data_IF_808285745093
#
_entry.id   IF_808285745093
#
_cell.length_a   1.000
_cell.length_b   1.000
_cell.length_c   1.000
_cell.angle_alpha   90.00
_cell.angle_beta   90.00
_cell.angle_gamma   90.00
#
_symmetry.space_group_name_H-M   'P 1'
#
loop_
_entity.id
_entity.type
_entity.pdbx_description
1 polymer ?
#
# COMPACT_ATOMS: atom_id res chain seq x y z
N UNK A 1 -5.63 10.30 -5.08
CA UNK A 1 -6.92 9.45 -5.61
C UNK A 1 -5.97 8.18 -4.62
N UNK A 2 -6.41 7.26 -3.96
CA UNK A 2 -5.68 5.71 -3.81
C UNK A 2 -6.87 4.24 -4.23
N UNK A 3 -6.01 3.87 -5.06
CA UNK A 3 -6.57 2.25 -5.42
C UNK A 3 -7.06 1.88 -4.43
N UNK A 4 -7.94 1.13 -3.96
CA UNK A 4 -8.58 -0.15 -3.42
C UNK A 4 -7.96 -1.62 -4.69
N UNK A 5 -7.35 -2.35 -4.21
CA UNK A 5 -6.64 -3.51 -5.41
C UNK A 5 -6.73 -4.71 -4.31
N UNK A 6 -7.41 -6.20 -5.33
CA UNK A 6 -7.54 -7.24 -4.42
C UNK A 6 -6.19 -7.84 -4.64
N UNK A 7 -6.28 -8.84 -4.07
CA UNK A 7 -4.81 -10.07 -4.12
C UNK A 7 -4.40 -11.05 -5.47
N UNK A 8 -5.99 -11.21 -6.07
CA UNK A 8 -5.66 -11.05 -7.54
C UNK A 8 -5.64 -10.43 -8.62
N UNK A 9 -5.59 -8.90 -7.88
CA UNK A 9 -5.27 -8.07 -9.05
C UNK A 9 -6.26 -6.78 -9.60
N UNK A 10 -7.79 -7.30 -9.09
CA UNK A 10 -8.80 -6.53 -9.42
C UNK A 10 -8.81 -5.32 -9.11
N UNK A 11 -8.97 -4.15 -9.48
CA UNK A 11 -9.51 -3.12 -8.40
C UNK A 11 -10.78 -2.73 -8.78
N UNK A 12 -11.16 -2.43 -6.95
CA UNK A 12 -12.49 -2.68 -6.53
C UNK A 12 -12.36 -1.47 -6.71
N UNK A 13 -11.86 -0.14 -6.14
CA UNK A 13 -12.47 1.20 -5.92
C UNK A 13 -11.25 2.54 -6.08
N UNK A 14 -11.74 3.75 -6.23
CA UNK A 14 -10.72 4.45 -5.87
C UNK A 14 -11.06 6.08 -5.56
N UNK A 15 -10.65 5.31 -3.87
CA UNK A 15 -11.00 6.73 -3.06
C UNK A 15 -10.35 7.94 -3.09
N UNK A 16 -11.22 9.20 -3.42
CA UNK A 16 -10.36 10.52 -3.49
C UNK A 16 -11.70 11.37 -3.86
N UNK A 17 -11.56 12.55 -4.49
CA UNK A 17 -10.43 12.95 -4.53
C UNK A 17 -9.58 14.06 -3.36
N UNK A 18 -8.16 13.32 -3.09
CA UNK A 18 -7.44 13.84 -2.11
C UNK A 18 -6.38 15.30 -2.70
N UNK A 19 -6.26 16.24 -1.78
CA UNK A 19 -5.81 17.44 -2.30
C UNK A 19 -3.91 16.82 -2.08
N UNK A 20 -3.19 17.40 -3.23
CA UNK A 20 -1.45 17.22 -3.34
C UNK A 20 -0.56 17.39 -2.29
N UNK A 21 -1.06 17.76 -1.38
CA UNK A 21 -0.61 18.57 -0.43
C UNK A 21 0.09 17.46 0.79
N UNK A 22 -0.89 16.75 0.56
CA UNK A 22 -1.21 15.25 1.84
C UNK A 22 -0.18 14.47 0.95
N UNK A 23 0.90 13.32 1.77
CA UNK A 23 1.29 12.53 1.77
C UNK A 23 0.66 11.50 1.73
N UNK A 24 0.91 10.10 0.74
CA UNK A 24 -0.08 8.78 0.82
C UNK A 24 -0.33 8.21 2.22
N UNK A 25 0.46 8.64 3.53
CA UNK A 25 0.34 8.18 4.78
C UNK A 25 -1.03 8.69 5.53
N UNK A 26 -0.55 9.90 5.45
CA UNK A 26 -1.78 11.15 5.95
C UNK A 26 -3.42 10.69 5.08
N UNK A 27 -3.36 10.95 3.45
CA UNK A 27 -4.37 10.14 3.39
C UNK A 27 -4.82 8.57 3.41
N UNK A 28 -3.54 7.76 4.01
CA UNK A 28 -4.39 6.25 4.09
C UNK A 28 -5.05 7.02 5.59
N UNK A 29 -4.66 7.49 6.30
CA UNK A 29 -4.55 7.44 7.88
C UNK A 29 -6.68 7.75 7.71
N UNK A 30 -6.74 8.76 6.90
CA UNK A 30 -8.16 10.07 6.93
C UNK A 30 -8.99 9.06 5.82
N UNK A 31 -8.17 7.76 5.40
CA UNK A 31 -9.27 6.64 4.68
C UNK A 31 -9.85 5.62 5.83
N UNK A 32 -8.82 5.68 6.80
CA UNK A 32 -9.21 4.32 7.59
C UNK A 32 -9.61 5.26 8.79
N UNK A 33 -9.90 6.47 9.00
CA UNK A 33 -10.88 6.57 9.99
C UNK A 33 -12.19 7.20 9.40
N UNK A 34 -12.67 7.29 8.11
CA UNK A 34 -13.65 7.72 7.63
C UNK A 34 -14.60 6.79 6.95
N UNK A 35 -13.88 5.86 6.78
CA UNK A 35 -14.28 4.74 5.52
C UNK A 35 -14.83 3.54 6.46
N UNK A 36 -15.59 3.40 7.53
CA UNK A 36 -15.55 2.14 8.74
C UNK A 36 -16.03 1.31 7.95
N UNK A 37 -16.61 1.29 6.07
CA UNK A 37 -16.97 0.05 5.23
C UNK A 37 -15.97 -0.56 4.72
N UNK A 38 -14.77 -0.04 4.74
CA UNK A 38 -13.63 -0.78 4.12
C UNK A 38 -13.44 -2.13 4.89
N UNK A 39 -14.18 -2.44 6.27
CA UNK A 39 -14.14 -3.31 7.19
C UNK A 39 -14.71 -4.38 6.62
N UNK A 40 -15.91 -4.14 6.01
CA UNK A 40 -16.55 -4.99 5.18
C UNK A 40 -15.86 -6.13 4.28
N UNK A 41 -14.59 -5.19 3.76
CA UNK A 41 -14.28 -6.16 2.82
C UNK A 41 -12.71 -6.14 3.08
N UNK A 42 -12.38 -6.10 4.45
CA UNK A 42 -11.13 -6.26 4.90
C UNK A 42 -11.36 -7.58 6.67
N UNK A 43 -11.10 -8.38 6.67
CA UNK A 43 -10.89 -9.14 8.35
C UNK A 43 -9.65 -8.91 8.67
N UNK A 44 -9.97 -8.85 9.98
CA UNK A 44 -9.31 -9.27 11.20
C UNK A 44 -7.77 -9.71 10.48
N UNK A 45 -6.41 -9.88 10.82
CA UNK A 45 -5.56 -10.46 10.22
C UNK A 45 -5.25 -10.58 8.72
N UNK A 46 -6.41 -9.98 7.79
CA UNK A 46 -5.99 -9.27 6.77
C UNK A 46 -4.13 -8.73 6.13
N UNK A 47 -3.82 -9.24 5.65
CA UNK A 47 -2.32 -8.83 4.65
C UNK A 47 -2.37 -7.51 3.96
N UNK A 48 -2.39 -6.25 4.62
CA UNK A 48 -1.96 -4.81 3.53
C UNK A 48 -0.68 -4.70 2.95
N UNK A 49 -0.76 -5.19 1.66
CA UNK A 49 0.99 -4.67 0.65
C UNK A 49 0.54 -3.43 0.85
N UNK A 50 1.45 -2.79 1.36
CA UNK A 50 1.45 -1.48 0.95
C UNK A 50 3.22 -0.65 0.32
N UNK A 51 3.14 0.46 -0.27
CA UNK A 51 4.88 0.92 -0.23
C UNK A 51 5.98 1.51 1.01
N UNK A 52 6.92 1.68 0.82
CA UNK A 52 7.17 2.18 1.96
C UNK A 52 7.08 3.27 2.49
N UNK A 53 6.11 4.36 1.74
CA UNK A 53 5.69 5.29 2.01
C UNK A 53 4.91 5.58 3.27
N UNK A 54 4.19 4.52 3.09
CA UNK A 54 2.93 4.24 4.15
C UNK A 54 3.85 3.70 6.07
N UNK A 55 4.70 3.59 6.04
CA UNK A 55 5.58 3.50 7.15
C UNK A 55 4.69 4.49 8.24
N UNK A 56 4.66 5.86 8.00
CA UNK A 56 4.31 6.41 9.16
C UNK A 56 2.65 6.20 9.95
N UNK A 57 1.72 5.59 8.76
CA UNK A 57 0.63 4.97 9.18
C UNK A 57 0.37 3.60 9.33
N UNK A 58 1.47 2.99 9.67
CA UNK A 58 1.80 1.42 9.96
C UNK A 58 0.71 0.90 11.10
N UNK A 59 1.51 1.33 12.19
CA UNK A 59 0.38 1.51 13.43
C UNK A 59 -1.06 1.47 13.49
N UNK A 60 -1.88 2.11 12.52
CA UNK A 60 -3.11 2.40 12.74
C UNK A 60 -3.70 1.08 11.68
N UNK A 61 -2.82 0.61 11.07
CA UNK A 61 -3.19 -0.68 10.03
C UNK A 61 -3.26 -1.81 11.21
N UNK A 62 -2.26 -1.75 12.19
CA UNK A 62 -1.82 -3.08 13.17
C UNK A 62 -3.29 -2.63 14.28
N UNK A 63 -3.50 -1.47 14.69
CA UNK A 63 -4.94 -1.16 15.74
C UNK A 63 -6.23 -1.94 15.35
N UNK A 64 -6.21 -1.85 13.78
CA UNK A 64 -7.78 -2.12 13.02
C UNK A 64 -7.26 -3.94 12.61
N UNK A 65 -6.12 -4.48 13.25
CA UNK A 65 -6.06 -5.95 13.14
C UNK A 65 -5.33 -6.49 12.03
N UNK A 66 -4.91 -5.44 11.25
CA UNK A 66 -4.38 -6.18 10.53
C UNK A 66 -2.55 -6.17 10.13
N UNK A 67 -2.01 -7.32 9.05
CA UNK A 67 -0.82 -7.38 9.06
C UNK A 67 -0.45 -6.14 7.85
N UNK A 68 0.56 -5.58 7.88
CA UNK A 68 1.23 -4.84 7.17
C UNK A 68 2.55 -5.24 6.71
N UNK A 69 2.27 -5.73 5.09
CA UNK A 69 3.58 -5.76 4.61
C UNK A 69 4.09 -4.87 3.82
N UNK A 70 5.51 -4.56 4.08
CA UNK A 70 6.06 -3.31 3.09
C UNK A 70 7.60 -4.13 3.14
N UNK A 71 8.07 -3.59 1.96
CA UNK A 71 9.75 -3.96 1.14
C UNK A 71 10.46 -3.65 2.25
N UNK A 72 12.04 -4.56 2.88
CA UNK A 72 13.01 -4.29 3.44
C UNK A 72 13.43 -2.88 3.48
N UNK A 73 13.88 -2.26 4.15
CA UNK A 73 14.43 -1.59 4.86
C UNK A 73 16.19 -2.12 4.99
N UNK A 74 17.38 -1.42 4.52
CA UNK A 74 18.40 -1.40 5.35
C UNK A 74 18.70 -1.21 6.50
N UNK A 75 19.22 -1.63 7.59
CA UNK A 75 19.65 -1.18 9.09
C UNK A 75 20.50 -0.18 9.07
N UNK A 76 21.16 0.97 9.57
CA UNK A 76 21.95 1.70 9.48
C UNK A 76 23.39 1.07 10.01
N UNK A 77 23.98 1.03 9.11
CA UNK A 77 25.32 0.42 8.89
C UNK A 77 25.02 -0.95 7.65
N UNK A 78 24.34 -1.41 7.59
CA UNK A 78 24.35 -2.60 6.68
C UNK A 78 24.36 -1.92 5.07
N UNK A 79 25.09 -2.91 4.85
CA UNK A 79 25.29 -2.60 3.14
C UNK A 79 24.07 -3.71 2.04
N UNK A 80 23.66 -4.80 2.55
CA UNK A 80 22.17 -5.72 2.29
C UNK A 80 21.59 -6.09 2.93
N UNK A 81 20.40 -6.40 2.08
CA UNK A 81 20.01 -7.24 3.29
C UNK A 81 20.07 -8.42 3.18
N UNK A 82 20.57 -9.63 4.09
CA UNK A 82 19.76 -10.95 4.56
C UNK A 82 19.40 -11.77 3.04
N UNK A 83 19.33 -12.63 2.78
CA UNK A 83 19.00 -13.67 2.06
C UNK A 83 17.48 -13.89 1.69
N UNK A 84 17.10 -14.20 3.53
CA UNK A 84 15.81 -14.21 3.49
C UNK A 84 14.91 -12.77 3.59
N UNK A 85 15.47 -11.61 4.26
CA UNK A 85 14.83 -10.18 3.81
C UNK A 85 14.81 -9.79 2.75
N UNK A 86 15.74 -10.23 2.14
CA UNK A 86 15.55 -9.88 0.42
C UNK A 86 14.46 -10.60 -0.43
N UNK A 87 14.42 -11.90 -0.10
CA UNK A 87 13.47 -12.43 -0.87
C UNK A 87 11.96 -12.03 -0.44
N UNK A 88 11.81 -11.82 0.95
CA UNK A 88 10.28 -11.08 1.77
C UNK A 88 10.25 -9.94 0.88
N UNK A 89 11.20 -8.92 0.72
CA UNK A 89 11.07 -7.68 0.20
C UNK A 89 11.16 -8.02 -1.28
N UNK A 90 11.36 -9.08 -2.48
CA UNK A 90 11.46 -9.19 -3.86
C UNK A 90 9.44 -9.97 -4.09
N UNK A 91 9.29 -10.19 -2.90
CA UNK A 91 7.90 -11.30 -2.71
C UNK A 91 6.68 -9.93 -2.93
N UNK A 92 6.93 -8.71 -1.75
CA UNK A 92 6.09 -7.90 -1.60
C UNK A 92 6.38 -6.97 -2.90
N UNK A 93 7.35 -6.83 -3.18
CA UNK A 93 7.06 -5.88 -4.84
C UNK A 93 6.93 -6.12 -5.75
N UNK A 94 6.63 -7.33 -5.85
CA UNK A 94 6.51 -8.51 -7.00
C UNK A 94 4.46 -8.05 -6.79
N UNK A 95 4.07 -8.65 -5.53
CA UNK A 95 2.50 -8.50 -5.28
C UNK A 95 2.07 -6.98 -5.40
N UNK A 96 2.92 -6.03 -5.05
CA UNK A 96 2.32 -4.87 -5.49
C UNK A 96 2.44 -4.23 -6.92
N UNK A 97 3.43 -5.18 -7.65
CA UNK A 97 3.75 -4.59 -8.71
C UNK A 97 1.95 -4.21 -9.19
N UNK A 98 1.18 -5.42 -9.26
CA UNK A 98 -0.18 -5.65 -9.92
C UNK A 98 -1.12 -3.90 -9.81
N UNK A 99 -1.15 -3.22 -8.30
CA UNK A 99 -1.23 -1.92 -8.34
C UNK A 99 -0.52 -0.41 -9.37
N UNK A 100 0.72 -0.63 -9.32
CA UNK A 100 1.03 -0.17 -10.35
C UNK A 100 1.18 -0.25 -11.54
N UNK A 101 1.18 -1.45 -12.08
CA UNK A 101 0.63 -2.13 -13.33
C UNK A 101 -0.82 -0.81 -13.73
N UNK A 102 -1.54 -1.05 -12.80
CA UNK A 102 -3.08 -0.09 -13.02
C UNK A 102 -2.88 1.30 -13.40
N UNK A 103 -2.13 2.21 -12.18
CA UNK A 103 -1.57 3.11 -12.43
C UNK A 103 -0.99 3.49 -13.66
N UNK A 104 0.28 2.85 -14.01
CA UNK A 104 0.87 3.08 -15.03
C UNK A 104 -0.24 2.99 -16.70
N UNK A 105 -1.43 2.64 -16.77
CA UNK A 105 -2.52 2.45 -17.41
C UNK A 105 -2.69 4.23 -17.48
N UNK A 106 -3.58 4.48 -16.30
CA UNK A 106 -4.19 5.68 -16.00
C UNK A 106 -3.06 7.11 -16.57
N UNK A 107 -1.66 6.66 -16.40
CA UNK A 107 -0.66 7.69 -16.77
C UNK A 107 -0.41 7.64 -18.49
N UNK A 108 -1.08 7.30 -19.36
CA UNK A 108 -1.23 7.69 -20.68
C UNK A 108 -1.69 8.82 -20.90
N UNK A 109 -0.55 10.09 -20.82
CA UNK A 109 -0.98 11.10 -21.66
C UNK A 109 -1.10 11.20 -23.02
N UNK A 110 -2.07 11.28 -23.60
CA UNK A 110 -2.17 11.61 -25.11
C UNK A 110 -1.77 13.13 -24.98
N UNK A 111 -0.67 14.06 -25.66
CA UNK A 111 -1.25 14.96 -26.09
C UNK A 111 -1.80 14.87 -27.61
N UNK A 112 -2.59 15.77 -27.59
CA UNK A 112 -3.65 16.27 -28.95
C UNK A 112 -3.18 18.03 -29.18
#
# INVERSE_FOLDING_TARGET
MMSLVLHDGYVLDLIGPFYGKHNDAAISKAILDKYTELSVLCEDNDTQIVDRGFRDVAEEFQVLGYDLKMSGLLSKGDKQLSTIEANESRLITKCRWVAKSFHARLKKWCFF
#
